data_IF_124008625757
#
_entry.id   IF_124008625757
#
_cell.length_a   1.000
_cell.length_b   1.000
_cell.length_c   1.000
_cell.angle_alpha   90.00
_cell.angle_beta   90.00
_cell.angle_gamma   90.00
#
_symmetry.space_group_name_H-M   'P 1'
#
loop_
_entity.id
_entity.type
_entity.pdbx_description
1 polymer ?
#
# COMPACT_ATOMS: atom_id res chain seq x y z
N UNK A 1 9.71 30.18 56.16
CA UNK A 1 9.66 29.00 55.28
C UNK A 1 8.65 28.82 55.44
N UNK A 2 7.24 28.47 56.02
CA UNK A 2 6.05 28.74 55.48
C UNK A 2 5.09 28.62 54.35
N UNK A 3 5.17 30.25 53.79
CA UNK A 3 4.71 31.31 52.87
C UNK A 3 5.21 30.34 51.40
N UNK A 4 6.82 30.03 51.50
CA UNK A 4 7.40 29.45 50.49
C UNK A 4 6.86 27.74 49.76
N UNK A 5 6.49 27.03 50.98
CA UNK A 5 6.03 26.16 50.75
C UNK A 5 4.21 25.91 50.05
N UNK A 6 3.78 26.78 50.85
CA UNK A 6 2.65 27.01 49.84
C UNK A 6 2.51 27.23 48.59
N UNK A 7 3.33 28.23 48.45
CA UNK A 7 3.87 28.76 46.89
C UNK A 7 4.21 27.76 45.82
N UNK A 8 4.83 26.87 46.11
CA UNK A 8 5.35 25.82 45.64
C UNK A 8 4.77 24.93 45.28
N UNK A 9 3.35 24.44 45.93
CA UNK A 9 2.44 23.25 46.13
C UNK A 9 1.87 24.19 45.10
N UNK A 10 1.00 24.93 45.04
CA UNK A 10 -0.15 26.02 44.48
C UNK A 10 0.65 25.81 42.99
N UNK A 11 2.08 26.55 42.67
CA UNK A 11 2.70 25.93 41.26
C UNK A 11 2.92 24.50 40.69
N UNK A 12 2.97 23.50 41.63
CA UNK A 12 3.14 22.08 41.22
C UNK A 12 1.58 21.78 40.70
N UNK A 13 0.38 22.24 41.35
CA UNK A 13 -1.16 22.34 41.13
C UNK A 13 -1.27 23.04 39.37
N UNK A 14 -0.91 24.23 39.62
CA UNK A 14 -1.20 24.82 38.12
C UNK A 14 -0.45 24.07 37.30
N UNK A 15 0.40 23.77 37.45
CA UNK A 15 1.12 22.73 35.96
C UNK A 15 0.74 21.16 35.70
N UNK A 16 -0.40 20.85 36.01
CA UNK A 16 -0.90 19.57 36.00
C UNK A 16 -2.50 20.00 35.51
N UNK A 17 -3.23 21.18 35.23
CA UNK A 17 -4.27 21.21 34.42
C UNK A 17 -3.53 21.70 32.61
N UNK A 18 -3.15 20.68 32.33
CA UNK A 18 -2.92 20.26 30.93
C UNK A 18 -4.93 19.86 31.20
N UNK A 19 -5.64 20.22 30.54
CA UNK A 19 -7.29 20.06 30.36
C UNK A 19 -7.01 18.70 30.10
N UNK A 20 -7.10 17.66 30.91
CA UNK A 20 -7.17 16.02 30.76
C UNK A 20 -8.56 16.53 29.59
N UNK A 21 -9.05 16.15 28.55
CA UNK A 21 -9.99 16.30 28.06
C UNK A 21 -11.05 15.46 28.28
N UNK A 22 -12.47 15.78 28.65
CA UNK A 22 -13.14 14.42 29.09
C UNK A 22 -13.31 12.91 28.19
N UNK A 23 -13.61 12.32 28.61
CA UNK A 23 -14.17 11.33 28.21
C UNK A 23 -15.09 11.56 26.80
N UNK A 24 -16.36 12.32 27.19
CA UNK A 24 -17.28 12.63 26.27
C UNK A 24 -16.69 13.71 25.30
N UNK A 25 -16.12 14.58 26.13
CA UNK A 25 -15.64 15.59 25.09
C UNK A 25 -15.04 14.86 23.91
N UNK A 26 -13.83 14.37 24.14
CA UNK A 26 -13.24 12.97 23.33
C UNK A 26 -14.01 12.49 22.46
N UNK A 27 -14.93 11.60 23.04
CA UNK A 27 -16.27 10.76 21.70
C UNK A 27 -17.06 11.83 21.19
N UNK A 28 -16.86 13.22 21.37
CA UNK A 28 -17.73 13.97 20.47
C UNK A 28 -16.69 14.87 19.63
N UNK A 29 -15.48 14.92 19.79
CA UNK A 29 -14.63 15.18 18.93
C UNK A 29 -14.11 14.01 17.59
N UNK A 30 -14.45 12.54 18.19
CA UNK A 30 -14.02 11.63 17.24
C UNK A 30 -15.47 11.35 16.49
N UNK A 31 -16.36 11.33 17.25
CA UNK A 31 -17.80 11.99 15.91
C UNK A 31 -17.71 12.68 15.06
N UNK A 32 -17.18 13.55 14.97
CA UNK A 32 -16.92 14.59 14.67
C UNK A 32 -16.13 14.77 13.33
N UNK A 33 -14.76 14.05 13.59
CA UNK A 33 -14.04 14.00 12.83
C UNK A 33 -14.50 12.69 11.56
N UNK A 34 -15.14 11.61 12.45
CA UNK A 34 -15.59 10.82 11.63
C UNK A 34 -17.00 10.94 10.42
N UNK A 35 -17.63 12.12 11.17
CA UNK A 35 -18.81 12.29 9.94
C UNK A 35 -17.66 13.24 8.56
N UNK A 36 -16.88 14.37 9.23
CA UNK A 36 -16.21 14.71 8.75
C UNK A 36 -15.59 14.19 7.64
N UNK A 37 -15.22 12.98 7.93
CA UNK A 37 -14.50 12.33 6.91
C UNK A 37 -15.14 11.57 6.00
N UNK A 38 -15.94 10.91 6.35
CA UNK A 38 -17.19 10.10 5.51
C UNK A 38 -17.88 11.29 4.46
N UNK A 39 -18.13 12.54 4.50
CA UNK A 39 -18.22 13.43 3.80
C UNK A 39 -17.28 13.94 2.71
N UNK A 40 -15.94 14.00 3.39
CA UNK A 40 -15.15 14.01 2.58
C UNK A 40 -14.52 12.55 1.50
N UNK A 41 -14.90 11.49 1.80
CA UNK A 41 -15.12 10.25 0.55
C UNK A 41 -16.43 10.12 -0.22
N UNK A 42 -17.34 10.60 0.25
CA UNK A 42 -18.60 10.85 -0.70
C UNK A 42 -18.09 12.08 -1.78
N UNK A 43 -17.47 12.64 -1.35
CA UNK A 43 -16.84 13.78 -2.31
C UNK A 43 -15.84 13.50 -3.38
N UNK A 44 -15.25 12.87 -2.72
CA UNK A 44 -13.92 12.32 -3.38
C UNK A 44 -14.41 11.93 -5.16
N UNK A 45 -13.58 12.35 -5.51
CA UNK A 45 -13.79 12.23 -7.29
C UNK A 45 -14.66 12.91 -7.73
N UNK A 46 -15.61 13.68 -7.19
CA UNK A 46 -17.40 13.78 -7.83
C UNK A 46 -16.61 15.59 -7.91
N UNK A 47 -18.00 16.21 -9.01
CA UNK A 47 -17.51 17.53 -9.15
C UNK A 47 -16.48 18.12 -9.75
N UNK A 48 -15.72 17.44 -10.46
CA UNK A 48 -14.38 17.68 -10.82
C UNK A 48 -13.21 17.62 -10.48
N UNK A 49 -13.31 17.43 -9.11
CA UNK A 49 -11.92 17.03 -8.27
C UNK A 49 -11.64 15.81 -8.38
N UNK A 50 -10.12 15.82 -8.60
CA UNK A 50 -9.78 14.35 -9.03
C UNK A 50 -9.53 13.90 -7.53
N UNK A 51 -9.86 12.29 -7.91
CA UNK A 51 -9.76 11.56 -6.81
C UNK A 51 -8.17 11.26 -5.83
N UNK A 52 -8.54 11.19 -4.47
CA UNK A 52 -7.43 11.36 -3.63
C UNK A 52 -7.36 10.42 -2.77
N UNK A 53 -7.13 8.68 -3.38
CA UNK A 53 -7.27 7.41 -2.97
C UNK A 53 -5.84 6.53 -3.37
N UNK A 54 -5.87 5.48 -2.25
CA UNK A 54 -4.84 4.16 -2.80
C UNK A 54 -5.84 3.01 -2.28
N UNK A 55 -6.05 2.51 -3.57
CA UNK A 55 -6.48 1.26 -3.51
C UNK A 55 -5.74 -0.32 -3.53
N UNK A 56 -5.53 -1.18 -2.91
CA UNK A 56 -5.45 -2.60 -2.82
C UNK A 56 -6.06 -3.47 -2.67
N UNK A 57 -5.79 -4.35 -3.91
CA UNK A 57 -7.03 -5.58 -3.65
C UNK A 57 -5.74 -6.99 -4.03
N UNK A 58 -5.66 -7.48 -3.13
CA UNK A 58 -4.94 -9.26 -2.68
C UNK A 58 -5.59 -10.10 -3.39
N UNK A 59 -5.87 -11.03 -4.69
CA UNK A 59 -6.54 -12.36 -4.88
C UNK A 59 -6.23 -13.46 -4.67
N UNK A 60 -6.10 -14.27 -3.40
CA UNK A 60 -5.19 -15.49 -3.47
C UNK A 60 -6.27 -16.69 -3.43
N UNK A 61 -5.81 -17.76 -4.34
CA UNK A 61 -6.12 -19.37 -3.80
C UNK A 61 -5.28 -19.51 -2.78
N UNK A 62 -5.39 -19.93 -1.26
CA UNK A 62 -5.28 -20.28 -0.14
C UNK A 62 -4.74 -21.65 -0.45
N UNK A 63 -5.34 -22.50 -1.03
CA UNK A 63 -4.78 -24.00 -1.38
C UNK A 63 -5.19 -24.72 -2.71
N UNK A 64 -4.27 -25.18 -3.53
CA UNK A 64 -4.88 -25.79 -4.38
C UNK A 64 -5.55 -26.73 -4.85
N UNK A 65 -5.79 -28.03 -3.11
CA UNK A 65 -6.32 -29.01 -3.30
C UNK A 65 -8.04 -28.53 -2.73
N UNK A 66 -8.44 -27.74 -2.19
CA UNK A 66 -9.57 -26.85 -1.91
C UNK A 66 -9.64 -25.63 -2.07
N UNK A 67 -9.60 -25.20 -3.04
CA UNK A 67 -9.58 -23.70 -3.73
C UNK A 67 -10.62 -22.60 -3.01
N UNK A 68 -9.92 -22.46 -2.06
CA UNK A 68 -10.05 -21.00 -1.22
C UNK A 68 -9.77 -19.55 -1.87
N UNK A 69 -11.13 -19.20 -2.38
CA UNK A 69 -10.39 -18.12 -2.70
C UNK A 69 -10.83 -16.47 -1.92
N UNK A 70 -9.69 -15.58 -1.42
CA UNK A 70 -9.62 -15.28 -0.78
C UNK A 70 -9.23 -14.01 -1.28
N UNK A 71 -10.45 -12.70 -1.24
CA UNK A 71 -9.79 -11.28 -1.67
C UNK A 71 -9.73 -10.39 -0.37
N UNK A 72 -9.24 -9.22 -0.39
CA UNK A 72 -9.10 -8.36 0.49
C UNK A 72 -8.75 -7.19 -0.32
N UNK A 73 -10.05 -6.21 -0.02
CA UNK A 73 -9.63 -4.63 -0.33
C UNK A 73 -9.24 -3.78 0.64
N UNK A 74 -8.26 -3.13 0.49
CA UNK A 74 -8.12 -2.23 1.35
C UNK A 74 -8.05 -0.64 0.35
N UNK A 75 -8.79 0.54 1.16
CA UNK A 75 -8.92 1.83 0.20
C UNK A 75 -8.42 2.54 1.25
N UNK A 76 -7.44 3.29 1.26
CA UNK A 76 -7.13 4.25 2.27
C UNK A 76 -7.33 6.10 1.15
N UNK A 77 -8.01 7.00 2.37
CA UNK A 77 -8.27 8.17 1.49
C UNK A 77 -7.69 9.09 2.13
N UNK A 78 -7.01 9.52 1.65
CA UNK A 78 -5.82 10.77 2.28
C UNK A 78 -5.76 12.29 1.39
N UNK A 79 -5.15 13.26 1.99
CA UNK A 79 -4.76 14.53 1.49
C UNK A 79 -3.25 14.40 1.15
N UNK A 80 -3.52 15.38 -0.10
CA UNK A 80 -2.22 16.15 -0.63
C UNK A 80 -1.88 17.64 -0.01
N UNK A 81 -0.67 17.53 0.31
CA UNK A 81 -0.30 19.34 0.68
C UNK A 81 1.06 19.64 -0.65
N UNK A 82 1.27 20.45 -0.87
CA UNK A 82 1.98 21.51 -1.62
C UNK A 82 3.20 22.05 -1.02
N UNK A 83 4.72 21.36 -1.17
CA UNK A 83 5.62 21.75 -0.38
C UNK A 83 6.79 21.93 -1.41
N UNK A 84 7.30 23.20 -1.69
CA UNK A 84 8.10 23.58 -2.75
C UNK A 84 7.69 23.74 -4.17
N UNK A 85 6.50 23.40 -4.62
CA UNK A 85 5.80 23.29 -5.88
C UNK A 85 4.98 21.23 -6.19
N UNK A 86 5.66 21.08 -4.70
CA UNK A 86 5.77 19.53 -5.23
C UNK A 86 4.50 18.94 -4.69
N UNK A 87 3.69 17.91 -5.20
CA UNK A 87 2.41 17.31 -3.98
C UNK A 87 3.31 16.22 -3.42
N UNK A 88 2.45 16.54 -1.79
CA UNK A 88 3.55 15.23 -0.97
C UNK A 88 2.09 14.71 0.22
N UNK A 89 2.10 13.35 -0.81
CA UNK A 89 0.89 12.94 0.18
C UNK A 89 0.67 13.17 1.52
N UNK A 90 -0.52 12.98 2.21
CA UNK A 90 -0.25 12.81 3.75
C UNK A 90 -0.57 11.77 4.63
N UNK A 91 -0.44 11.64 5.40
CA UNK A 91 -0.66 9.82 6.06
C UNK A 91 -2.11 9.87 5.53
N UNK A 92 -3.03 8.67 5.29
CA UNK A 92 -3.89 8.60 5.14
C UNK A 92 -5.40 9.12 6.24
N UNK A 93 -6.34 9.71 6.12
CA UNK A 93 -7.30 9.88 7.42
C UNK A 93 -8.61 8.98 7.66
N UNK A 94 -8.82 8.06 6.47
CA UNK A 94 -9.05 6.83 6.41
C UNK A 94 -8.84 5.89 5.76
N UNK A 95 -9.38 4.97 6.49
CA UNK A 95 -8.87 3.25 5.73
C UNK A 95 -9.89 2.62 5.81
N UNK A 96 -10.64 1.96 4.28
CA UNK A 96 -11.64 0.92 4.87
C UNK A 96 -11.16 -0.95 4.02
N UNK A 97 -10.96 -1.43 5.15
CA UNK A 97 -10.38 -2.97 4.62
C UNK A 97 -12.14 -3.51 4.35
N UNK A 98 -11.99 -4.44 2.74
CA UNK A 98 -13.07 -5.36 2.99
C UNK A 98 -12.31 -6.63 2.87
N UNK A 99 -12.40 -7.40 3.67
CA UNK A 99 -11.97 -9.04 2.81
C UNK A 99 -13.68 -10.10 3.00
N UNK A 100 -13.00 -11.06 2.47
CA UNK A 100 -14.35 -11.76 2.08
C UNK A 100 -13.35 -13.33 1.32
N UNK A 101 -14.06 -14.37 2.17
CA UNK A 101 -13.66 -15.48 1.84
C UNK A 101 -15.04 -16.76 2.31
N UNK A 102 -14.83 -17.27 1.44
CA UNK A 102 -16.50 -18.50 1.28
C UNK A 102 -17.52 -18.28 2.48
N UNK A 103 -18.35 -17.08 1.99
CA UNK A 103 -19.57 -16.51 3.19
C UNK A 103 -18.74 -15.89 4.47
N UNK A 104 -17.67 -15.84 4.66
CA UNK A 104 -17.45 -14.66 5.77
C UNK A 104 -16.76 -13.60 4.82
N UNK A 105 -17.59 -12.65 5.80
CA UNK A 105 -17.56 -10.87 5.09
C UNK A 105 -16.87 -10.44 6.46
N UNK A 106 -15.61 -9.43 5.97
CA UNK A 106 -15.03 -8.83 7.53
C UNK A 106 -15.18 -7.14 6.48
N UNK A 107 -15.28 -6.13 7.29
CA UNK A 107 -15.39 -5.07 7.03
C UNK A 107 -14.62 -4.54 8.25
N UNK A 108 -14.02 -3.57 8.08
CA UNK A 108 -13.46 -2.76 9.01
C UNK A 108 -13.15 -1.09 8.44
N UNK A 109 -13.11 -0.10 9.57
CA UNK A 109 -12.83 0.80 8.80
C UNK A 109 -11.80 1.63 10.00
N UNK A 110 -10.89 2.10 10.11
CA UNK A 110 -10.23 2.92 10.53
C UNK A 110 -10.12 4.56 10.27
N UNK A 111 -9.99 5.14 11.29
CA UNK A 111 -10.19 6.97 11.33
C UNK A 111 -8.69 7.46 12.19
N UNK A 112 -7.97 8.15 11.49
CA UNK A 112 -7.09 8.92 12.29
C UNK A 112 -7.43 10.38 12.68
N UNK A 113 -6.95 10.50 13.32
CA UNK A 113 -6.90 11.74 14.26
C UNK A 113 -6.14 13.40 12.70
N UNK A 114 -7.22 14.52 12.13
CA UNK A 114 -6.45 15.23 11.13
C UNK A 114 -5.34 15.82 12.15
N UNK A 115 -5.13 15.92 12.99
CA UNK A 115 -4.16 17.00 13.55
C UNK A 115 -2.71 15.96 13.65
N UNK A 116 -2.79 14.79 13.94
CA UNK A 116 -1.62 14.01 14.28
C UNK A 116 -1.23 12.82 13.87
N UNK A 117 -2.13 11.83 12.95
CA UNK A 117 -2.31 11.30 12.26
C UNK A 117 -2.52 9.50 13.27
N UNK A 118 -2.45 10.31 14.41
CA UNK A 118 -2.73 8.56 15.51
C UNK A 118 -4.36 8.30 14.77
N UNK A 119 -4.26 7.10 15.35
CA UNK A 119 -5.77 6.10 15.32
C UNK A 119 -6.29 6.88 16.18
N UNK A 120 -7.49 7.48 15.92
CA UNK A 120 -8.48 7.78 17.23
C UNK A 120 -10.15 6.98 17.16
N UNK A 121 -10.20 6.23 16.12
CA UNK A 121 -11.31 5.47 15.87
C UNK A 121 -11.38 3.68 15.20
N UNK A 122 -12.12 2.43 15.53
CA UNK A 122 -11.56 1.48 14.31
C UNK A 122 -13.44 0.85 14.75
N UNK A 123 -13.43 0.56 13.57
CA UNK A 123 -14.93 0.27 13.45
C UNK A 123 -14.98 -1.28 12.61
N UNK A 124 -15.40 -2.74 13.66
CA UNK A 124 -14.95 -4.17 12.74
C UNK A 124 -16.62 -4.22 12.71
N UNK A 125 -17.12 -5.12 11.54
CA UNK A 125 -18.00 -5.83 11.35
C UNK A 125 -17.93 -6.80 10.69
N UNK A 126 -18.09 -8.23 11.14
CA UNK A 126 -18.33 -9.55 10.47
C UNK A 126 -19.27 -10.65 10.81
N UNK A 127 -19.10 -11.34 10.12
CA UNK A 127 -20.61 -12.57 9.84
C UNK A 127 -19.45 -14.29 9.94
N UNK A 128 -20.70 -14.12 10.78
CA UNK A 128 -20.37 -15.96 11.48
C UNK A 128 -20.39 -16.98 10.45
N UNK A 129 -20.21 -17.87 10.46
CA UNK A 129 -21.05 -19.49 10.28
C UNK A 129 -22.43 -19.61 10.46
N UNK A 130 -23.08 -19.28 11.20
CA UNK A 130 -24.26 -19.39 11.76
C UNK A 130 -24.97 -17.98 11.20
N UNK A 131 -24.42 -16.86 10.24
CA UNK A 131 -25.28 -15.40 9.99
C UNK A 131 -25.39 -14.34 10.40
N UNK A 132 -24.34 -14.72 11.81
CA UNK A 132 -24.63 -13.77 13.13
C UNK A 132 -23.85 -12.01 12.87
N UNK A 133 -24.15 -11.56 12.39
CA UNK A 133 -23.75 -10.39 12.98
C UNK A 133 -22.99 -9.65 13.60
N UNK A 134 -21.71 -9.62 13.91
CA UNK A 134 -20.88 -9.01 14.71
C UNK A 134 -20.13 -7.56 14.67
N UNK A 135 -20.74 -6.43 15.52
CA UNK A 135 -19.94 -5.32 15.18
C UNK A 135 -19.12 -4.62 16.23
N UNK A 136 -18.09 -4.62 16.29
CA UNK A 136 -17.42 -3.33 17.26
C UNK A 136 -16.91 -2.48 16.85
N UNK A 137 -16.79 -1.49 17.80
CA UNK A 137 -16.61 0.05 17.90
C UNK A 137 -15.54 -0.02 19.12
N UNK A 138 -14.17 0.79 18.73
CA UNK A 138 -13.06 1.36 19.69
C UNK A 138 -13.30 2.58 19.55
N UNK A 139 -12.65 3.53 20.98
CA UNK A 139 -12.48 5.05 20.87
C UNK A 139 -11.31 5.02 21.23
N UNK A 140 -10.72 5.59 20.58
CA UNK A 140 -8.84 6.03 21.84
C UNK A 140 -8.95 7.47 21.72
N UNK A 141 -7.99 7.69 23.04
CA UNK A 141 -7.59 8.77 23.32
C UNK A 141 -6.25 9.35 22.58
N UNK A 142 -5.99 10.81 23.06
CA UNK A 142 -4.64 11.24 22.37
C UNK A 142 -3.20 10.14 22.62
N UNK A 143 -3.14 9.28 23.72
CA UNK A 143 -2.41 8.47 23.29
C UNK A 143 -2.19 7.20 23.23
N UNK A 144 -3.58 6.50 22.45
CA UNK A 144 -3.66 5.38 22.12
C UNK A 144 -4.58 4.75 22.57
N UNK A 145 -5.07 5.01 24.14
CA UNK A 145 -5.56 3.74 25.11
C UNK A 145 -6.96 3.75 24.77
N UNK A 146 -7.60 2.77 24.37
CA UNK A 146 -9.40 2.35 24.42
C UNK A 146 -9.68 2.91 24.96
N UNK A 147 -10.55 4.13 25.69
CA UNK A 147 -11.37 4.99 26.40
C UNK A 147 -12.68 4.64 26.01
N UNK A 148 -13.55 3.75 25.20
CA UNK A 148 -14.54 3.12 25.22
C UNK A 148 -14.57 2.07 24.06
N UNK A 149 -15.64 1.13 24.41
CA UNK A 149 -15.40 -0.39 23.09
C UNK A 149 -17.23 -0.28 23.22
N UNK A 150 -17.50 -0.64 22.44
CA UNK A 150 -18.98 -0.82 21.78
C UNK A 150 -19.05 -2.17 21.06
N UNK A 151 -20.01 -3.12 21.52
CA UNK A 151 -20.28 -4.51 21.05
C UNK A 151 -21.77 -4.76 20.86
N UNK A 152 -22.32 -5.34 19.78
CA UNK A 152 -24.06 -5.48 19.01
C UNK A 152 -23.78 -6.86 20.18
N UNK A 153 -22.93 -7.85 20.25
CA UNK A 153 -23.15 -8.89 21.02
C UNK A 153 -22.05 -9.60 22.50
N UNK A 154 -21.84 -9.78 22.82
CA UNK A 154 -21.14 -10.17 24.42
C UNK A 154 -19.80 -10.85 23.94
N UNK A 155 -19.71 -11.48 22.25
CA UNK A 155 -18.73 -12.37 21.75
C UNK A 155 -18.17 -11.21 20.85
N UNK A 156 -16.82 -10.48 21.66
CA UNK A 156 -16.17 -9.88 20.83
C UNK A 156 -15.41 -10.51 19.80
N UNK A 157 -14.69 -10.65 18.38
CA UNK A 157 -13.69 -11.39 18.16
C UNK A 157 -12.48 -10.11 17.94
N UNK A 158 -12.58 -9.53 18.10
CA UNK A 158 -11.22 -8.85 18.27
C UNK A 158 -11.03 -8.34 19.53
N UNK A 159 -9.96 -7.68 19.71
CA UNK A 159 -9.07 -6.57 21.09
C UNK A 159 -9.24 -5.31 20.93
N UNK A 160 -8.93 -3.94 21.78
CA UNK A 160 -8.61 -3.00 20.84
C UNK A 160 -7.31 -2.94 20.22
N UNK A 161 -6.54 -3.73 21.33
CA UNK A 161 -5.09 -3.87 20.65
C UNK A 161 -5.14 -4.31 19.52
N UNK A 162 -5.21 -5.63 19.32
CA UNK A 162 -5.34 -5.86 18.12
C UNK A 162 -5.31 -4.88 16.85
N UNK A 163 -6.84 -4.24 17.20
CA UNK A 163 -7.52 -3.13 15.99
C UNK A 163 -6.51 -2.18 15.93
N UNK A 164 -5.65 -1.83 16.68
CA UNK A 164 -4.86 -0.87 16.82
C UNK A 164 -3.19 -1.15 15.85
N UNK A 165 -3.04 -3.06 16.27
CA UNK A 165 -1.82 -3.34 15.82
C UNK A 165 -2.31 -3.38 13.76
N UNK A 166 -3.39 -4.04 13.66
CA UNK A 166 -3.94 -3.60 11.93
C UNK A 166 -3.71 -2.47 11.50
N UNK A 167 -4.39 -1.69 12.27
CA UNK A 167 -4.32 0.06 11.55
C UNK A 167 -3.11 0.69 11.82
N UNK A 168 -1.76 -0.10 12.13
CA UNK A 168 -0.62 0.24 12.26
C UNK A 168 0.22 -0.23 10.63
N UNK A 169 -0.25 -1.53 10.73
CA UNK A 169 0.07 -2.10 9.67
C UNK A 169 -0.32 -1.59 8.51
N UNK A 170 -1.60 -1.04 8.24
CA UNK A 170 -2.47 0.04 7.05
C UNK A 170 -1.50 1.02 7.02
N UNK A 171 -0.93 2.04 7.75
CA UNK A 171 -0.44 2.81 7.72
C UNK A 171 1.17 2.61 7.60
N UNK A 172 1.98 1.86 7.49
CA UNK A 172 3.00 1.11 7.48
C UNK A 172 2.74 0.68 5.55
N UNK A 173 1.52 0.15 5.09
CA UNK A 173 1.62 0.12 3.52
C UNK A 173 1.09 0.96 3.09
N UNK A 174 0.90 1.96 3.60
CA UNK A 174 0.07 2.84 2.87
C UNK A 174 1.62 4.27 2.67
N UNK A 175 2.56 4.21 3.41
CA UNK A 175 3.64 4.91 3.57
C UNK A 175 4.70 4.11 2.64
N UNK A 176 4.50 2.85 2.17
CA UNK A 176 5.69 1.80 1.40
C UNK A 176 5.07 2.48 0.02
N UNK A 177 3.74 2.06 -0.23
CA UNK A 177 3.23 1.90 -1.48
C UNK A 177 3.63 3.80 -1.79
N UNK A 178 3.12 4.72 -0.89
CA UNK A 178 3.10 5.92 -1.19
C UNK A 178 4.67 7.02 -1.40
N UNK A 179 5.17 6.45 -0.79
CA UNK A 179 6.91 6.96 -1.04
C UNK A 179 7.74 6.70 -1.89
N UNK A 180 7.41 7.09 -2.88
CA UNK A 180 8.18 7.02 -4.73
C UNK A 180 9.53 6.17 -4.26
N UNK A 181 9.64 5.17 -3.43
CA UNK A 181 10.63 4.14 -3.87
C UNK A 181 11.55 4.67 -3.14
N UNK A 182 11.52 4.77 -1.98
CA UNK A 182 13.15 4.78 -0.78
C UNK A 182 13.10 3.47 0.16
N UNK A 183 12.36 2.61 0.42
CA UNK A 183 11.79 2.29 1.48
C UNK A 183 13.25 0.79 1.54
N UNK A 184 13.72 -0.15 0.58
CA UNK A 184 14.68 -1.05 0.45
C UNK A 184 16.12 -0.58 0.21
N UNK A 185 16.81 -0.47 1.20
CA UNK A 185 18.38 -0.65 0.87
C UNK A 185 18.44 -1.91 -0.26
N UNK A 186 18.70 -1.09 -1.35
CA UNK A 186 19.20 -2.29 -2.56
C UNK A 186 20.66 -3.16 -2.05
N UNK A 187 20.28 -3.73 -1.91
CA UNK A 187 21.76 -4.74 -1.20
C UNK A 187 22.48 -4.88 -2.77
N UNK A 188 23.42 -4.10 -3.24
CA UNK A 188 24.46 -3.82 -4.40
C UNK A 188 25.06 -4.90 -4.30
N UNK A 189 25.76 -5.53 -2.62
CA UNK A 189 26.75 -6.44 -2.54
C UNK A 189 26.53 -7.37 -2.56
N UNK A 190 26.07 -7.93 -3.33
CA UNK A 190 26.20 -9.55 -3.71
C UNK A 190 27.31 -10.34 -4.76
N UNK A 191 27.84 -10.38 -4.37
CA UNK A 191 29.55 -10.93 -5.70
C UNK A 191 28.67 -12.18 -6.40
N UNK A 192 28.22 -12.48 -6.93
CA UNK A 192 28.14 -13.66 -7.45
C UNK A 192 29.05 -13.44 -8.89
N UNK A 193 30.05 -14.37 -8.85
CA UNK A 193 30.18 -14.08 -10.45
C UNK A 193 29.33 -14.72 -11.40
N UNK A 194 28.82 -13.82 -11.92
CA UNK A 194 28.06 -15.02 -13.08
C UNK A 194 28.95 -15.87 -13.98
N UNK A 195 28.64 -17.12 -14.36
CA UNK A 195 29.28 -17.71 -15.24
C UNK A 195 28.63 -17.99 -16.43
N UNK A 196 27.59 -17.99 -16.49
CA UNK A 196 26.64 -17.80 -17.65
C UNK A 196 26.96 -17.13 -18.79
N UNK A 197 27.45 -17.40 -20.17
CA UNK A 197 27.84 -16.60 -21.35
C UNK A 197 26.25 -15.72 -21.41
N UNK A 198 27.03 -14.34 -21.87
CA UNK A 198 25.95 -13.46 -22.16
C UNK A 198 24.21 -13.85 -23.26
N UNK A 199 24.78 -14.49 -24.06
CA UNK A 199 23.75 -15.35 -25.15
C UNK A 199 22.98 -15.79 -24.57
N UNK A 200 22.99 -16.89 -24.11
CA UNK A 200 22.64 -18.09 -23.28
C UNK A 200 21.73 -17.42 -22.33
N UNK A 201 22.25 -16.34 -21.46
CA UNK A 201 21.15 -15.55 -20.44
C UNK A 201 20.21 -14.80 -21.10
N UNK A 202 20.57 -14.16 -22.07
CA UNK A 202 19.35 -13.33 -23.12
C UNK A 202 18.22 -14.31 -23.64
N UNK A 203 19.00 -15.73 -23.65
CA UNK A 203 18.38 -16.42 -24.56
C UNK A 203 17.17 -16.84 -23.22
N UNK A 204 17.36 -17.44 -22.30
CA UNK A 204 16.70 -17.86 -20.81
C UNK A 204 15.66 -16.62 -20.63
N UNK A 205 16.33 -15.34 -20.07
CA UNK A 205 15.60 -14.23 -20.52
C UNK A 205 14.25 -14.31 -21.14
N UNK A 206 14.51 -14.01 -22.42
CA UNK A 206 13.38 -14.35 -23.58
C UNK A 206 12.50 -15.21 -23.48
N UNK A 207 12.64 -16.38 -23.02
CA UNK A 207 12.02 -17.55 -22.94
C UNK A 207 11.03 -17.56 -21.44
N UNK A 208 11.63 -16.98 -20.32
CA UNK A 208 10.52 -16.48 -19.60
C UNK A 208 9.70 -15.59 -19.58
N UNK A 209 10.60 -14.96 -20.37
CA UNK A 209 9.51 -13.58 -20.70
C UNK A 209 8.36 -14.08 -21.52
N UNK A 210 8.30 -14.66 -22.38
CA UNK A 210 7.25 -15.18 -23.08
C UNK A 210 6.59 -15.92 -21.88
N UNK A 211 6.58 -16.41 -21.18
CA UNK A 211 6.27 -17.98 -20.49
C UNK A 211 5.32 -17.24 -19.22
N UNK A 212 5.93 -15.48 -18.84
CA UNK A 212 5.49 -14.79 -17.61
C UNK A 212 4.47 -13.90 -18.66
N UNK A 213 4.29 -13.74 -19.44
CA UNK A 213 3.40 -12.97 -20.71
C UNK A 213 2.05 -13.83 -20.72
N UNK A 214 2.19 -15.45 -21.36
CA UNK A 214 1.15 -16.33 -21.38
C UNK A 214 0.53 -16.70 -19.82
N UNK A 215 1.20 -16.37 -19.05
CA UNK A 215 0.89 -17.08 -18.12
C UNK A 215 0.17 -15.94 -16.94
N UNK A 216 0.44 -14.81 -17.52
CA UNK A 216 -0.31 -13.75 -16.70
C UNK A 216 -1.57 -13.21 -17.60
N UNK A 217 -1.59 -13.49 -18.85
CA UNK A 217 -2.75 -13.32 -19.54
C UNK A 217 -3.60 -14.65 -19.69
N UNK A 218 -3.22 -15.80 -18.78
CA UNK A 218 -4.92 -16.63 -18.52
C UNK A 218 -5.06 -16.39 -17.33
N UNK A 219 -3.91 -15.92 -16.13
CA UNK A 219 -4.64 -15.41 -14.88
C UNK A 219 -5.78 -13.93 -15.29
N UNK A 220 -5.47 -13.08 -15.85
CA UNK A 220 -6.67 -12.35 -16.47
C UNK A 220 -7.52 -12.80 -16.85
N UNK A 221 -7.68 -14.18 -17.00
CA UNK A 221 -9.36 -14.70 -17.50
C UNK A 221 -9.36 -15.68 -16.62
N UNK A 222 -8.82 -16.27 -15.41
CA UNK A 222 -9.42 -16.88 -14.45
C UNK A 222 -10.23 -16.44 -13.86
N UNK A 223 -11.20 -17.29 -13.59
CA UNK A 223 -12.60 -16.87 -12.55
C UNK A 223 -12.16 -16.86 -11.05
N UNK A 224 -10.73 -17.25 -10.72
CA UNK A 224 -10.62 -16.91 -9.51
C UNK A 224 -8.80 -16.82 -10.41
N UNK A 225 -8.45 -14.97 -10.55
CA UNK A 225 -7.10 -14.31 -10.63
C UNK A 225 -6.46 -14.80 -8.91
N UNK A 226 -4.72 -14.98 -9.67
CA UNK A 226 -3.86 -14.78 -8.54
C UNK A 226 -2.98 -13.41 -8.60
N UNK A 227 -3.54 -12.67 -8.01
CA UNK A 227 -2.72 -11.04 -8.12
C UNK A 227 -3.02 -10.25 -6.66
N UNK A 228 -1.93 -9.61 -7.15
CA UNK A 228 -2.18 -8.30 -6.51
C UNK A 228 -2.28 -6.85 -7.39
N UNK A 229 -3.63 -6.02 -7.13
CA UNK A 229 -3.83 -4.82 -7.96
C UNK A 229 -3.70 -3.52 -6.91
N UNK A 230 -2.71 -2.78 -7.11
CA UNK A 230 -2.38 -1.36 -6.05
C UNK A 230 -2.90 -0.58 -7.52
N UNK A 231 -4.01 0.48 -7.04
CA UNK A 231 -4.47 1.67 -7.70
C UNK A 231 -4.21 2.66 -6.93
N UNK A 232 -3.09 4.09 -7.57
CA UNK A 232 -3.34 5.14 -6.85
C UNK A 232 -3.92 6.33 -7.86
N UNK A 233 -4.62 7.00 -7.09
CA UNK A 233 -5.27 8.29 -7.75
C UNK A 233 -4.31 9.21 -7.08
N UNK A 234 -3.33 10.32 -7.66
CA UNK A 234 -2.88 11.22 -7.05
C UNK A 234 -2.54 12.48 -8.11
N UNK A 235 -2.32 13.75 -7.29
CA UNK A 235 -1.76 14.91 -8.45
C UNK A 235 -0.62 14.48 -8.42
N UNK A 236 0.25 14.48 -10.05
CA UNK A 236 1.11 14.29 -10.59
C UNK A 236 2.16 15.53 -10.06
N UNK A 237 3.68 15.36 -10.21
CA UNK A 237 4.38 16.30 -9.65
C UNK A 237 4.38 18.00 -10.55
N UNK A 238 3.77 17.66 -11.37
CA UNK A 238 3.28 18.76 -12.11
C UNK A 238 1.50 19.57 -11.87
N UNK A 239 1.13 18.91 -10.98
CA UNK A 239 -0.07 18.66 -10.71
C UNK A 239 -1.10 18.11 -11.68
N UNK A 240 -0.91 17.68 -12.77
CA UNK A 240 -2.26 17.39 -13.11
C UNK A 240 -2.63 16.04 -12.86
N UNK A 241 -3.83 15.40 -12.34
CA UNK A 241 -4.48 14.13 -11.81
C UNK A 241 -4.01 12.85 -12.61
N UNK A 242 -2.97 12.06 -11.73
CA UNK A 242 -2.11 10.81 -12.02
C UNK A 242 -3.27 9.65 -11.43
N UNK A 243 -3.01 8.51 -12.61
CA UNK A 243 -3.58 7.07 -12.07
C UNK A 243 -2.38 6.13 -12.21
N UNK A 244 -2.26 5.45 -11.11
CA UNK A 244 -0.77 4.66 -11.28
C UNK A 244 -1.48 3.51 -10.96
N UNK A 245 -1.59 2.02 -11.96
CA UNK A 245 -1.99 1.05 -12.17
C UNK A 245 -0.84 0.14 -11.98
N UNK A 246 -0.39 -0.86 -10.32
CA UNK A 246 0.24 -1.79 -10.62
C UNK A 246 -0.39 -3.12 -10.57
N UNK A 247 0.06 -4.11 -11.13
CA UNK A 247 -0.62 -5.15 -11.10
C UNK A 247 0.39 -6.53 -10.99
N UNK A 248 0.72 -6.87 -9.83
CA UNK A 248 1.58 -8.04 -9.61
C UNK A 248 1.00 -9.42 -9.73
N UNK A 249 1.78 -10.08 -10.67
CA UNK A 249 1.25 -11.51 -10.38
C UNK A 249 2.28 -12.68 -9.95
N UNK A 250 1.76 -13.48 -9.02
CA UNK A 250 2.68 -14.54 -8.11
C UNK A 250 1.59 -15.79 -8.35
N UNK A 251 2.52 -17.21 -8.20
CA UNK A 251 2.16 -18.49 -7.64
C UNK A 251 2.74 -18.66 -6.26
N UNK A 252 2.77 -19.91 -5.99
CA UNK A 252 3.22 -20.28 -4.62
C UNK A 252 4.35 -20.27 -4.15
N UNK A 253 5.48 -19.82 -5.58
CA UNK A 253 6.67 -19.54 -5.56
C UNK A 253 6.53 -18.08 -5.06
N UNK A 254 6.25 -17.51 -5.33
CA UNK A 254 5.99 -15.78 -5.10
C UNK A 254 6.20 -15.10 -6.65
N UNK A 255 6.54 -13.95 -6.70
CA UNK A 255 6.27 -13.13 -7.59
C UNK A 255 7.27 -13.33 -9.33
N UNK A 256 6.34 -13.60 -10.21
CA UNK A 256 6.84 -13.90 -11.55
C UNK A 256 7.14 -12.69 -12.29
N UNK A 257 5.57 -11.95 -12.08
CA UNK A 257 5.86 -10.64 -13.25
C UNK A 257 5.24 -9.26 -12.82
N UNK A 258 5.21 -8.01 -13.45
CA UNK A 258 4.39 -7.26 -12.56
C UNK A 258 4.25 -6.25 -13.99
N UNK A 259 3.37 -5.58 -14.11
CA UNK A 259 3.43 -4.50 -15.26
C UNK A 259 2.87 -3.31 -14.34
N UNK A 260 2.99 -2.04 -14.84
CA UNK A 260 2.50 -1.11 -14.27
C UNK A 260 2.11 -0.50 -15.33
N UNK A 261 0.95 1.00 -15.41
CA UNK A 261 0.54 1.73 -15.93
C UNK A 261 0.28 3.18 -15.07
N UNK A 262 0.98 3.73 -16.01
CA UNK A 262 0.84 5.47 -15.29
C UNK A 262 0.13 6.19 -16.30
N UNK A 263 -1.00 7.08 -15.66
CA UNK A 263 -1.53 7.71 -16.91
C UNK A 263 -2.39 8.91 -16.47
N UNK A 264 -1.96 10.29 -17.29
CA UNK A 264 -2.06 11.52 -16.61
C UNK A 264 -2.43 12.37 -17.97
N UNK A 265 -2.95 13.64 -17.78
CA UNK A 265 -3.61 14.69 -19.25
C UNK A 265 -1.91 14.43 -20.11
N UNK A 266 -1.04 14.48 -19.87
CA UNK A 266 0.22 14.87 -19.96
C UNK A 266 1.25 13.65 -20.85
N UNK A 267 1.27 12.57 -20.07
CA UNK A 267 1.96 11.76 -19.80
C UNK A 267 1.71 10.42 -19.88
N UNK A 268 1.76 9.26 -20.40
CA UNK A 268 1.55 7.74 -20.04
C UNK A 268 2.27 7.12 -20.19
N UNK A 269 2.77 6.30 -18.90
CA UNK A 269 3.86 5.61 -18.66
C UNK A 269 3.24 3.90 -18.40
N UNK A 270 4.43 3.32 -18.82
CA UNK A 270 4.02 1.85 -19.08
C UNK A 270 5.38 1.21 -18.68
N UNK A 271 5.26 0.08 -17.46
CA UNK A 271 6.62 -0.75 -17.33
C UNK A 271 6.14 -1.45 -17.16
N UNK A 272 7.07 -2.75 -17.00
CA UNK A 272 7.11 -4.83 -17.29
C UNK A 272 8.27 -5.11 -16.06
N UNK A 273 8.44 -6.11 -15.61
CA UNK A 273 9.27 -6.79 -14.69
C UNK A 273 9.36 -7.70 -14.62
N UNK A 274 10.44 -8.71 -14.67
CA UNK A 274 10.03 -10.31 -14.87
C UNK A 274 11.25 -10.99 -13.53
N UNK A 275 11.05 -11.75 -13.06
CA UNK A 275 11.44 -11.94 -11.83
C UNK A 275 12.04 -13.66 -12.42
N UNK A 276 13.18 -13.71 -11.75
CA UNK A 276 13.84 -14.95 -11.99
C UNK A 276 12.62 -15.91 -11.02
N UNK A 277 12.39 -17.54 -11.41
CA UNK A 277 11.54 -18.21 -10.34
C UNK A 277 12.07 -18.65 -9.14
N UNK A 278 13.35 -18.97 -9.64
CA UNK A 278 14.61 -19.75 -8.84
C UNK A 278 14.89 -18.72 -7.41
N UNK A 279 15.65 -17.96 -7.84
CA UNK A 279 16.08 -16.80 -6.76
C UNK A 279 15.12 -15.07 -6.87
N UNK A 280 13.97 -15.11 -6.95
CA UNK A 280 13.43 -14.12 -7.28
C UNK A 280 13.97 -12.66 -7.44
N UNK A 281 15.30 -13.05 -8.27
CA UNK A 281 15.85 -11.06 -8.96
C UNK A 281 15.08 -11.10 -10.00
N UNK A 282 15.23 -9.98 -10.37
CA UNK A 282 14.73 -8.87 -11.29
C UNK A 282 15.92 -9.31 -12.27
N UNK A 283 15.30 -10.23 -13.68
CA UNK A 283 16.38 -10.41 -14.84
C UNK A 283 16.01 -9.58 -15.77
N UNK A 284 14.74 -8.90 -16.14
CA UNK A 284 14.00 -8.03 -17.13
C UNK A 284 13.38 -6.94 -16.52
N UNK A 285 13.29 -6.16 -17.08
CA UNK A 285 12.47 -4.76 -17.17
C UNK A 285 12.25 -4.01 -18.78
N UNK A 286 11.47 -3.70 -18.65
CA UNK A 286 10.76 -2.64 -19.97
C UNK A 286 10.03 -1.82 -19.04
N UNK A 287 10.04 -0.15 -19.97
CA UNK A 287 9.49 0.72 -19.71
C UNK A 287 9.29 1.39 -21.14
N UNK A 288 8.44 2.13 -20.80
CA UNK A 288 7.45 2.88 -22.11
C UNK A 288 7.12 4.36 -21.76
N UNK A 289 7.67 5.46 -22.26
CA UNK A 289 7.29 6.95 -21.30
C UNK A 289 7.20 7.57 -22.68
N UNK A 290 7.24 8.70 -22.18
CA UNK A 290 6.94 10.15 -23.42
C UNK A 290 5.87 10.65 -23.42
N UNK A 291 5.98 11.87 -23.89
CA UNK A 291 4.89 13.17 -24.40
C UNK A 291 3.89 12.63 -25.88
N UNK A 292 2.93 13.53 -26.08
CA UNK A 292 2.24 13.20 -27.33
C UNK A 292 3.33 13.35 -28.62
N UNK A 293 3.27 12.58 -29.17
CA UNK A 293 4.18 12.67 -29.97
C UNK A 293 5.90 12.12 -30.12
N UNK A 294 6.02 11.89 -29.37
CA UNK A 294 7.26 10.88 -28.61
C UNK A 294 7.42 10.25 -27.60
N UNK A 295 7.45 8.75 -27.85
CA UNK A 295 7.72 7.95 -27.33
C UNK A 295 9.25 7.56 -27.12
N UNK A 296 9.47 6.81 -25.96
CA UNK A 296 10.73 6.66 -25.19
C UNK A 296 10.58 4.76 -25.11
N UNK A 297 11.31 4.00 -25.21
CA UNK A 297 11.46 2.16 -24.71
C UNK A 297 12.68 2.40 -24.52
N UNK A 298 13.07 1.62 -23.08
CA UNK A 298 13.79 1.03 -22.57
C UNK A 298 13.56 -0.29 -22.48
N UNK A 299 15.04 -1.28 -22.52
CA UNK A 299 14.73 -2.53 -22.14
C UNK A 299 16.08 -2.83 -21.48
N UNK A 300 16.06 -3.47 -20.36
CA UNK A 300 17.45 -3.63 -19.59
C UNK A 300 17.12 -5.55 -19.06
N UNK A 301 18.11 -6.06 -19.45
CA UNK A 301 18.79 -7.23 -19.43
C UNK A 301 19.56 -7.61 -18.65
N UNK A 302 19.37 -8.22 -17.50
CA UNK A 302 20.43 -8.09 -16.14
C UNK A 302 20.81 -9.66 -15.81
N UNK A 303 22.37 -10.28 -15.57
CA UNK A 303 22.82 -11.00 -15.29
C UNK A 303 22.19 -11.78 -13.64
N UNK A 304 22.64 -13.05 -12.96
CA UNK A 304 22.59 -13.54 -11.70
C UNK A 304 23.40 -12.30 -10.78
N UNK A 305 24.08 -11.65 -11.16
CA UNK A 305 24.62 -10.64 -10.38
C UNK A 305 23.32 -9.22 -10.12
N UNK A 306 22.97 -9.05 -10.87
CA UNK A 306 21.99 -8.21 -11.01
C UNK A 306 22.45 -6.99 -11.94
N UNK A 307 23.67 -7.58 -12.84
CA UNK A 307 24.54 -6.84 -13.05
C UNK A 307 23.76 -6.56 -14.70
N UNK A 308 23.09 -5.21 -14.81
CA UNK A 308 22.92 -5.11 -16.67
C UNK A 308 24.22 -5.38 -17.34
N UNK A 309 23.39 -6.50 -18.56
CA UNK A 309 24.20 -7.35 -19.66
C UNK A 309 23.74 -6.42 -20.95
N UNK A 310 22.92 -6.14 -20.98
CA UNK A 310 22.24 -5.60 -22.26
C UNK A 310 21.19 -4.45 -22.20
N UNK A 311 21.34 -3.00 -22.37
CA UNK A 311 20.01 -2.22 -22.61
C UNK A 311 20.05 -1.98 -24.02
N UNK A 312 18.63 -1.84 -24.14
CA UNK A 312 18.20 -1.51 -25.82
C UNK A 312 16.98 -0.32 -25.52
N UNK A 313 16.95 0.96 -25.95
CA UNK A 313 16.55 2.03 -26.19
C UNK A 313 16.77 2.39 -27.14
N UNK A 314 15.46 3.42 -27.66
CA UNK A 314 15.44 4.45 -28.73
C UNK A 314 15.62 5.71 -27.88
N UNK A 315 16.05 6.21 -27.02
CA UNK A 315 16.42 7.45 -26.86
C UNK A 315 17.92 7.08 -26.83
N UNK A 316 18.61 8.24 -27.37
CA UNK A 316 20.20 8.30 -27.63
C UNK A 316 20.83 9.14 -26.48
N UNK A 317 20.20 9.71 -26.12
CA UNK A 317 20.77 10.67 -25.03
C UNK A 317 21.14 10.31 -23.52
N UNK A 318 20.61 8.91 -23.16
CA UNK A 318 20.28 8.41 -22.12
C UNK A 318 21.35 7.20 -21.70
N UNK A 319 22.30 6.91 -20.68
CA UNK A 319 22.97 5.97 -20.61
C UNK A 319 22.70 5.71 -18.88
N UNK A 320 21.36 4.88 -18.90
CA UNK A 320 20.57 4.28 -17.79
C UNK A 320 21.13 3.04 -17.66
N UNK A 321 21.77 1.98 -16.36
CA UNK A 321 21.58 0.46 -16.04
C UNK A 321 20.45 0.19 -15.36
N UNK A 322 19.29 0.66 -15.56
CA UNK A 322 18.16 -0.03 -15.02
C UNK A 322 17.93 0.10 -13.58
N UNK A 323 18.85 1.37 -13.04
CA UNK A 323 18.69 1.22 -11.87
C UNK A 323 17.67 1.35 -10.76
N UNK A 324 17.11 2.27 -11.57
CA UNK A 324 15.35 3.16 -10.88
C UNK A 324 14.70 1.57 -10.83
N UNK A 325 14.67 0.73 -12.23
CA UNK A 325 14.00 -0.32 -12.52
C UNK A 325 14.26 -1.35 -11.22
N UNK A 326 15.17 -1.71 -10.95
CA UNK A 326 15.71 -2.70 -9.76
C UNK A 326 14.92 -2.34 -8.65
N UNK A 327 15.28 -0.49 -8.50
CA UNK A 327 14.73 -0.62 -7.28
C UNK A 327 13.30 -0.10 -7.19
N UNK A 328 12.17 -0.43 -8.06
CA UNK A 328 10.77 -0.47 -8.07
C UNK A 328 10.18 -1.75 -7.90
N UNK A 329 11.41 -2.63 -8.87
CA UNK A 329 10.79 -4.11 -8.60
C UNK A 329 11.21 -4.55 -7.60
N UNK A 330 12.36 -3.97 -6.22
CA UNK A 330 12.07 -4.70 -5.26
C UNK A 330 11.48 -3.78 -4.08
N UNK A 331 11.15 -2.49 -4.32
CA UNK A 331 9.54 -2.18 -3.83
C UNK A 331 8.66 -2.75 -3.64
N UNK A 332 8.23 -3.04 -4.88
CA UNK A 332 7.04 -4.31 -5.32
C UNK A 332 7.08 -5.67 -4.45
N UNK A 333 8.52 -5.57 -4.47
CA UNK A 333 8.63 -7.37 -3.45
C UNK A 333 8.57 -7.28 -2.20
N UNK A 334 8.96 -5.79 -1.45
CA UNK A 334 8.41 -5.72 0.01
C UNK A 334 7.28 -5.47 -0.06
N UNK A 335 6.50 -5.12 -0.08
CA UNK A 335 4.60 -4.55 -0.50
C UNK A 335 4.27 -6.14 -0.55
N UNK A 336 4.52 -7.02 -1.38
CA UNK A 336 4.18 -8.09 -1.53
C UNK A 336 4.40 -9.12 -0.41
N UNK A 337 5.50 -8.75 -0.22
CA UNK A 337 6.50 -9.94 1.48
C UNK A 337 5.57 -9.26 2.79
N UNK A 338 5.23 -7.73 2.76
CA UNK A 338 4.51 -7.27 3.76
C UNK A 338 2.90 -8.25 3.84
N UNK A 339 2.29 -8.00 2.64
CA UNK A 339 0.85 -8.52 2.39
C UNK A 339 0.98 -10.07 2.87
N UNK A 340 1.52 -10.73 2.16
CA UNK A 340 1.88 -11.99 2.59
C UNK A 340 2.36 -12.69 4.44
N UNK A 341 3.27 -12.03 4.87
CA UNK A 341 3.51 -11.89 5.95
C UNK A 341 2.82 -11.78 7.23
N UNK A 342 1.59 -11.35 6.82
CA UNK A 342 0.68 -10.52 7.75
C UNK A 342 -0.48 -11.53 8.48
N UNK A 343 -0.09 -12.65 8.10
CA UNK A 343 -1.35 -13.72 8.76
C UNK A 343 -0.47 -14.64 9.65
N UNK A 344 0.86 -14.51 10.45
CA UNK A 344 1.05 -15.11 11.34
C UNK A 344 0.87 -13.98 13.12
#
# INVERSE_FOLDING_TARGET
>A
MRTILLSIICMMALGTCLAQTTKEERMKYIRKCYAEAKKKIDANGKNGQSPKDLRIILNRLEDEDIPLYDTEQLDFFFDEKFVDGLATKQPPYFIVENWGNHGHVRYREVLLDPKDHQVIFCYMRGETDAGFVVESRYYYDAKGQCIEQKHNTDNSWTMPETEMENAEYYIRLFNMVTSNGYFTPLDLNKPKKSTTPKAERLKHIRTLYAQAKAKSAANDKAEMPNDLHIILHDLGDNQPPRTTKTRIYFDKDGIYFINQSSKSMQLDGYSEYLFEPKTKDLIFSYSRGGEEGQVYEWRYYFNENGDCIETKTNNTDETDDGFYDKRAASDYQAIFDLLNGHEE
#
